data_IF_756919241969
#
_entry.id   IF_756919241969
#
_cell.length_a   1.000
_cell.length_b   1.000
_cell.length_c   1.000
_cell.angle_alpha   90.00
_cell.angle_beta   90.00
_cell.angle_gamma   90.00
#
_symmetry.space_group_name_H-M   'P 1'
#
loop_
_entity.id
_entity.type
_entity.pdbx_description
1 polymer ?
#
# COMPACT_ATOMS: atom_id res chain seq x y z
N UNK A 1 -19.25 7.68 -4.89
CA UNK A 1 -20.33 7.26 -6.13
C UNK A 1 -19.79 7.28 -7.27
N UNK A 2 -19.24 5.60 -8.03
CA UNK A 2 -18.43 6.19 -8.90
C UNK A 2 -19.99 5.94 -10.21
N UNK A 3 -19.22 7.08 -11.40
CA UNK A 3 -20.41 7.49 -12.39
C UNK A 3 -20.07 6.33 -13.46
N UNK A 4 -20.45 5.05 -13.24
CA UNK A 4 -20.25 3.94 -15.01
C UNK A 4 -20.08 5.10 -16.19
N UNK A 5 -19.46 5.22 -16.50
CA UNK A 5 -19.02 6.09 -17.77
C UNK A 5 -20.14 5.23 -19.05
N UNK A 6 -21.66 5.51 -18.63
CA UNK A 6 -22.36 4.85 -20.07
C UNK A 6 -22.42 5.20 -21.48
N UNK A 7 -20.80 5.81 -22.06
CA UNK A 7 -20.86 6.73 -22.68
C UNK A 7 -19.93 6.20 -24.32
N UNK A 8 -20.85 5.94 -25.42
CA UNK A 8 -20.41 5.69 -26.69
C UNK A 8 -19.78 4.51 -26.72
N UNK A 9 -20.69 3.59 -26.96
CA UNK A 9 -20.25 2.18 -27.37
C UNK A 9 -19.53 1.67 -28.56
N UNK A 10 -19.02 2.73 -28.99
CA UNK A 10 -17.89 2.73 -30.94
C UNK A 10 -16.64 2.86 -30.32
N UNK A 11 -16.27 3.54 -29.12
CA UNK A 11 -15.35 3.67 -28.43
C UNK A 11 -14.91 2.93 -27.36
N UNK A 12 -14.13 1.75 -27.41
CA UNK A 12 -14.49 1.00 -26.03
C UNK A 12 -12.90 1.51 -25.36
N UNK A 13 -12.83 2.87 -24.48
CA UNK A 13 -11.70 3.20 -23.57
C UNK A 13 -11.69 2.28 -22.43
N UNK A 14 -10.52 1.83 -21.77
CA UNK A 14 -10.12 1.49 -20.61
C UNK A 14 -9.69 2.76 -19.69
N UNK A 15 -9.73 2.41 -18.44
CA UNK A 15 -9.19 3.80 -17.80
C UNK A 15 -8.51 3.23 -16.34
N UNK A 16 -7.97 3.63 -15.85
CA UNK A 16 -7.33 3.44 -14.31
C UNK A 16 -8.07 4.08 -13.15
N UNK A 17 -7.81 3.22 -12.22
CA UNK A 17 -8.38 3.25 -10.75
C UNK A 17 -7.35 2.97 -9.72
N UNK A 18 -7.42 3.66 -9.08
CA UNK A 18 -6.14 3.45 -7.71
C UNK A 18 -6.72 3.49 -6.54
N UNK A 19 -6.55 2.75 -5.43
CA UNK A 19 -6.97 2.54 -4.31
C UNK A 19 -5.66 2.79 -3.26
N UNK A 20 -5.43 3.91 -2.40
CA UNK A 20 -4.25 4.21 -1.76
C UNK A 20 -4.82 4.42 -0.06
N UNK A 21 -4.27 4.24 0.37
CA UNK A 21 -4.47 4.44 1.51
C UNK A 21 -3.21 3.87 2.75
N UNK A 22 -3.25 3.96 3.89
CA UNK A 22 -2.25 3.62 4.91
C UNK A 22 -2.46 1.80 4.96
N UNK A 23 -1.39 1.08 5.86
CA UNK A 23 -2.11 0.07 6.24
C UNK A 23 -3.25 -0.11 6.85
N UNK A 24 -3.99 -1.52 7.18
CA UNK A 24 -5.26 -1.79 7.55
C UNK A 24 -6.49 -0.39 7.59
N UNK A 25 -6.50 -0.37 5.93
CA UNK A 25 -7.13 0.65 5.58
C UNK A 25 -8.61 0.36 4.66
N UNK A 26 -8.13 -1.24 4.45
CA UNK A 26 -9.32 -1.42 3.52
C UNK A 26 -9.30 -1.60 2.35
N UNK A 27 -7.77 -1.67 1.68
CA UNK A 27 -7.62 -1.18 0.30
C UNK A 27 -7.67 -2.77 -0.64
N UNK A 28 -7.09 -4.04 0.13
CA UNK A 28 -7.78 -4.91 -0.86
C UNK A 28 -8.59 -5.34 -0.65
N UNK A 29 -9.43 -5.67 0.66
CA UNK A 29 -10.66 -5.85 0.63
C UNK A 29 -11.56 -4.50 -0.34
N UNK A 30 -11.47 -3.45 -0.97
CA UNK A 30 -12.15 -2.52 -1.58
C UNK A 30 -11.32 -3.11 -3.59
N UNK A 31 -9.88 -3.58 -3.53
CA UNK A 31 -9.95 -3.90 -4.92
C UNK A 31 -10.57 -5.13 -5.17
N UNK A 32 -11.12 -6.63 -4.36
CA UNK A 32 -11.34 -7.56 -4.32
C UNK A 32 -12.80 -7.46 -4.57
N UNK A 33 -13.45 -6.30 -3.85
CA UNK A 33 -14.64 -5.97 -4.02
C UNK A 33 -15.22 -5.70 -5.25
N UNK A 34 -14.33 -4.83 -6.13
CA UNK A 34 -14.79 -4.00 -7.55
C UNK A 34 -14.19 -5.53 -8.41
N UNK A 35 -13.48 -6.11 -8.40
CA UNK A 35 -13.10 -7.52 -8.98
C UNK A 35 -14.18 -8.51 -8.80
N UNK A 36 -14.64 -9.09 -8.13
CA UNK A 36 -16.26 -9.34 -8.03
C UNK A 36 -17.24 -8.85 -8.57
N UNK A 37 -17.52 -7.26 -8.50
CA UNK A 37 -18.32 -7.06 -9.17
C UNK A 37 -18.22 -7.01 -10.98
N UNK A 38 -17.12 -7.33 -11.17
CA UNK A 38 -16.93 -7.15 -12.75
C UNK A 38 -16.56 -8.76 -13.13
N UNK A 39 -16.95 -10.00 -12.27
CA UNK A 39 -16.48 -11.64 -12.33
C UNK A 39 -18.12 -11.46 -12.31
N UNK A 40 -19.25 -10.81 -12.05
CA UNK A 40 -20.16 -11.00 -12.12
C UNK A 40 -21.40 -10.48 -13.03
N UNK A 41 -20.34 -9.11 -13.91
CA UNK A 41 -20.75 -8.99 -14.77
C UNK A 41 -20.00 -9.62 -16.03
N UNK A 42 -19.73 -10.56 -16.03
CA UNK A 42 -18.93 -11.93 -16.80
C UNK A 42 -18.03 -11.21 -17.47
N UNK A 43 -17.26 -10.38 -17.04
CA UNK A 43 -15.79 -9.87 -17.95
C UNK A 43 -14.80 -11.13 -17.10
N UNK A 44 -14.04 -11.00 -17.85
CA UNK A 44 -12.88 -11.71 -17.40
C UNK A 44 -11.34 -10.96 -16.85
N UNK A 45 -11.48 -11.42 -15.63
CA UNK A 45 -10.50 -11.09 -14.73
C UNK A 45 -9.24 -11.47 -14.14
N UNK A 46 -8.13 -10.91 -13.82
CA UNK A 46 -7.09 -11.56 -13.74
C UNK A 46 -6.33 -10.39 -12.38
N UNK A 47 -5.60 -10.92 -11.37
CA UNK A 47 -4.91 -10.37 -10.69
C UNK A 47 -3.61 -10.63 -10.27
N UNK A 48 -2.89 -9.29 -10.30
CA UNK A 48 -1.12 -9.34 -10.14
C UNK A 48 -0.74 -8.91 -8.95
N UNK A 49 0.23 -9.53 -8.53
CA UNK A 49 1.00 -9.12 -7.24
C UNK A 49 2.63 -8.99 -7.59
N UNK A 50 3.10 -8.72 -6.78
CA UNK A 50 4.47 -8.03 -7.57
C UNK A 50 5.39 -9.54 -6.56
N UNK A 51 6.16 -10.18 -7.72
CA UNK A 51 6.57 -11.63 -6.62
C UNK A 51 7.49 -11.65 -5.02
N UNK A 52 7.98 -10.15 -5.16
CA UNK A 52 8.55 -9.94 -3.67
C UNK A 52 7.45 -10.05 -2.20
N UNK A 53 6.20 -9.77 -2.90
CA UNK A 53 5.82 -9.90 -1.81
C UNK A 53 5.21 -11.54 -0.85
N UNK A 54 6.24 -12.47 -0.37
CA UNK A 54 5.89 -13.27 0.25
C UNK A 54 5.20 -13.61 0.96
N UNK A 55 4.17 -12.89 2.01
CA UNK A 55 3.56 -13.12 3.05
C UNK A 55 2.52 -13.82 3.21
N UNK A 56 1.87 -14.22 2.32
CA UNK A 56 1.03 -15.02 1.91
C UNK A 56 1.32 -16.01 1.08
N UNK A 57 1.09 -17.61 0.99
CA UNK A 57 1.05 -18.59 0.19
C UNK A 57 0.40 -17.77 -1.12
N UNK A 58 2.04 -18.54 -2.31
CA UNK A 58 2.07 -17.71 -3.13
C UNK A 58 0.69 -17.41 -4.47
N UNK A 59 0.04 -17.67 -4.50
CA UNK A 59 -1.37 -17.50 -5.18
C UNK A 59 -2.50 -16.91 -4.69
N UNK A 60 -2.73 -16.75 -3.39
CA UNK A 60 -3.62 -16.14 -2.53
C UNK A 60 -3.91 -14.42 -2.87
N UNK A 61 -4.30 -13.85 -3.21
CA UNK A 61 -4.31 -12.34 -2.25
C UNK A 61 -6.04 -12.77 -1.16
N UNK A 62 -5.04 -12.66 -0.12
CA UNK A 62 -6.09 -13.02 1.22
C UNK A 62 -6.32 -11.40 1.96
N UNK A 63 -8.20 -11.64 1.74
CA UNK A 63 -8.24 -10.30 2.81
C UNK A 63 -8.65 -10.68 3.98
N UNK A 64 -8.14 -10.00 5.49
CA UNK A 64 -8.69 -10.61 6.61
C UNK A 64 -9.80 -11.19 6.92
N UNK A 65 -10.52 -10.92 6.15
CA UNK A 65 -12.00 -11.83 5.83
C UNK A 65 -12.30 -12.73 4.85
N UNK A 66 -10.95 -13.92 4.97
CA UNK A 66 -11.33 -14.72 3.98
C UNK A 66 -11.83 -15.12 2.75
N UNK A 67 -11.63 -13.40 1.94
CA UNK A 67 -12.33 -13.39 1.03
C UNK A 67 -11.16 -13.83 0.05
N UNK A 68 -10.57 -14.92 -0.18
CA UNK A 68 -9.38 -15.23 -1.35
C UNK A 68 -9.88 -15.11 -3.02
N UNK A 69 -9.22 -14.50 -3.63
CA UNK A 69 -9.13 -14.39 -5.07
C UNK A 69 -7.42 -14.97 -5.71
N UNK A 70 -7.66 -15.26 -6.35
CA UNK A 70 -6.38 -15.68 -7.17
C UNK A 70 -5.59 -15.00 -7.64
N UNK A 71 -4.03 -14.66 -7.11
CA UNK A 71 -3.29 -13.66 -7.49
C UNK A 71 -2.28 -14.25 -8.37
N UNK A 72 -1.49 -13.57 -9.61
CA UNK A 72 -0.80 -14.03 -10.38
C UNK A 72 0.63 -13.54 -9.80
N UNK A 73 1.58 -13.69 -9.23
CA UNK A 73 2.93 -13.14 -9.01
C UNK A 73 3.54 -13.09 -9.99
N UNK A 74 4.27 -11.48 -10.10
CA UNK A 74 4.97 -11.34 -11.07
C UNK A 74 6.57 -10.71 -10.73
N UNK A 75 7.82 -10.97 -11.14
CA UNK A 75 9.19 -10.34 -11.00
C UNK A 75 9.21 -8.80 -11.97
N UNK A 76 8.07 -8.90 -12.66
CA UNK A 76 8.29 -7.36 -12.91
C UNK A 76 7.32 -6.62 -13.84
N UNK A 77 6.74 -5.41 -13.62
CA UNK A 77 5.38 -4.38 -14.64
C UNK A 77 5.28 -5.32 -15.65
N UNK A 78 6.94 -5.64 -16.59
CA UNK A 78 6.63 -5.83 -18.02
C UNK A 78 5.81 -7.47 -18.40
N UNK A 79 6.06 -7.72 -17.32
CA UNK A 79 5.28 -9.75 -17.53
C UNK A 79 3.84 -9.20 -17.69
N UNK A 80 3.29 -8.31 -17.14
CA UNK A 80 1.76 -8.16 -16.80
C UNK A 80 1.22 -8.14 -18.27
N UNK A 81 1.46 -7.78 -19.51
CA UNK A 81 0.93 -7.05 -20.28
C UNK A 81 0.79 -8.98 -20.81
N UNK A 82 1.30 -9.44 -21.07
CA UNK A 82 1.72 -10.93 -21.58
C UNK A 82 0.83 -11.67 -21.40
N UNK A 83 0.38 -11.89 -19.57
CA UNK A 83 -0.56 -12.43 -18.92
C UNK A 83 -2.01 -11.75 -18.84
N UNK A 84 -2.12 -10.60 -19.24
CA UNK A 84 -3.48 -9.65 -19.14
C UNK A 84 -3.86 -9.87 -20.76
N UNK A 85 -3.33 -11.12 -21.42
CA UNK A 85 -4.16 -11.06 -23.00
C UNK A 85 -5.75 -11.63 -22.92
N UNK A 86 -6.60 -10.98 -23.67
CA UNK A 86 -7.78 -11.11 -23.70
C UNK A 86 -8.81 -10.99 -22.04
N UNK A 87 -8.03 -10.38 -20.91
CA UNK A 87 -8.67 -10.02 -20.19
C UNK A 87 -9.99 -8.41 -20.42
N UNK A 88 -10.55 -8.61 -19.38
CA UNK A 88 -11.84 -7.47 -19.55
C UNK A 88 -10.95 -6.33 -18.37
N UNK A 89 -10.98 -6.86 -17.35
CA UNK A 89 -9.86 -5.90 -15.86
C UNK A 89 -9.04 -6.60 -15.45
N UNK A 90 -8.17 -6.06 -15.19
CA UNK A 90 -7.25 -6.41 -14.38
C UNK A 90 -7.24 -5.79 -12.56
N UNK A 91 -6.73 -6.14 -12.19
CA UNK A 91 -6.36 -6.17 -10.47
C UNK A 91 -5.15 -6.24 -10.26
N UNK A 92 -3.91 -4.84 -9.87
CA UNK A 92 -2.69 -5.19 -8.97
C UNK A 92 -2.74 -4.94 -7.63
N UNK A 93 -2.28 -5.67 -6.83
CA UNK A 93 -2.02 -5.60 -5.44
C UNK A 93 -0.72 -5.16 -5.44
N UNK A 94 -0.50 -5.00 -3.94
CA UNK A 94 0.24 -3.90 -3.35
C UNK A 94 1.37 -3.51 -4.62
N UNK A 95 0.90 -2.52 -5.26
CA UNK A 95 1.63 -1.90 -6.60
C UNK A 95 2.62 -0.68 -5.97
N UNK A 96 3.32 -0.83 -4.54
CA UNK A 96 4.18 0.19 -4.21
C UNK A 96 5.03 -0.48 -4.50
N UNK A 97 5.34 -1.88 -4.63
CA UNK A 97 6.93 -2.86 -4.37
C UNK A 97 7.03 -2.88 -6.06
N UNK A 98 6.19 -2.55 -7.18
CA UNK A 98 6.51 -2.73 -8.68
C UNK A 98 7.27 -1.58 -9.15
N UNK A 99 8.42 -1.94 -9.98
CA UNK A 99 9.61 -0.60 -10.62
C UNK A 99 8.44 0.50 -11.62
N UNK A 100 9.17 1.24 -11.42
CA UNK A 100 8.39 2.44 -12.03
C UNK A 100 7.46 2.49 -13.49
N UNK A 101 7.79 1.48 -13.96
CA UNK A 101 7.33 0.69 -15.43
C UNK A 101 5.78 0.39 -15.45
N UNK A 102 5.38 0.62 -14.11
CA UNK A 102 3.83 -0.07 -13.61
C UNK A 102 3.18 0.70 -14.60
N UNK A 103 3.63 2.24 -14.05
CA UNK A 103 2.94 3.25 -14.35
C UNK A 103 2.52 3.68 -16.22
N UNK A 104 3.59 2.98 -16.93
CA UNK A 104 3.52 2.74 -18.53
C UNK A 104 2.61 1.36 -18.80
N UNK A 105 2.73 0.66 -18.22
CA UNK A 105 1.97 -0.85 -18.39
C UNK A 105 0.66 -0.28 -18.05
N UNK A 106 0.36 0.12 -16.71
CA UNK A 106 -1.32 0.70 -16.65
C UNK A 106 -1.39 1.67 -17.47
N UNK A 107 -0.94 2.34 -18.09
CA UNK A 107 -1.37 3.52 -18.93
C UNK A 107 -1.80 2.55 -20.85
N UNK A 108 -0.69 1.45 -20.53
CA UNK A 108 -0.57 0.62 -22.08
C UNK A 108 -2.00 -0.21 -22.31
N UNK A 109 -2.38 -0.86 -20.98
CA UNK A 109 -3.33 -1.82 -20.86
C UNK A 109 -4.90 -0.64 -21.04
N UNK A 110 -4.47 0.36 -20.25
CA UNK A 110 -6.10 1.40 -20.27
C UNK A 110 -6.47 1.86 -22.01
N UNK A 111 -5.30 2.08 -22.36
CA UNK A 111 -5.71 2.51 -23.56
C UNK A 111 -6.15 1.50 -25.17
N UNK A 112 -6.01 -0.27 -24.37
CA UNK A 112 -6.13 -1.15 -25.06
C UNK A 112 -7.57 -1.22 -24.62
N UNK A 113 -8.26 -0.76 -24.04
CA UNK A 113 -9.88 -0.92 -23.41
C UNK A 113 -10.18 -1.94 -22.28
N UNK A 114 -8.86 -1.80 -22.00
CA UNK A 114 -9.15 -2.84 -20.46
C UNK A 114 -8.84 -2.13 -19.00
N UNK A 115 -10.03 -2.48 -18.51
CA UNK A 115 -9.65 -1.61 -16.65
C UNK A 115 -8.97 -2.16 -15.86
N UNK A 116 -8.23 -0.71 -15.58
CA UNK A 116 -7.04 -1.43 -14.90
C UNK A 116 -7.40 -0.88 -13.24
N UNK A 117 -7.45 -1.46 -11.91
CA UNK A 117 -7.47 -1.57 -10.64
C UNK A 117 -6.46 -1.93 -9.90
N UNK A 118 -5.42 -0.62 -9.52
CA UNK A 118 -4.50 -0.70 -8.73
C UNK A 118 -5.07 -0.36 -7.13
N UNK A 119 -4.25 -1.18 -6.29
CA UNK A 119 -3.98 -1.02 -4.65
C UNK A 119 -2.52 -0.95 -4.07
N UNK A 120 -2.54 0.28 -3.56
CA UNK A 120 -1.15 0.06 -2.60
C UNK A 120 -1.19 1.11 -2.00
N UNK A 121 -0.14 1.37 -0.99
CA UNK A 121 0.49 2.41 -0.03
C UNK A 121 1.05 3.15 -0.99
N UNK A 122 0.28 4.88 -0.53
CA UNK A 122 0.16 5.72 -0.83
C UNK A 122 1.74 6.61 0.12
N UNK A 123 2.15 6.39 1.13
CA UNK A 123 3.13 6.35 2.09
C UNK A 123 4.25 5.08 2.12
N UNK A 124 5.07 5.48 2.71
CA UNK A 124 6.07 4.65 3.50
C UNK A 124 6.09 4.35 5.24
N UNK A 125 6.54 4.20 5.85
CA UNK A 125 6.47 4.10 7.32
C UNK A 125 7.37 5.85 7.72
N UNK A 126 7.65 6.43 7.14
CA UNK A 126 8.12 7.09 7.15
C UNK A 126 7.45 8.15 6.91
N UNK A 127 6.30 8.54 6.51
CA UNK A 127 5.28 9.26 5.66
C UNK A 127 5.58 9.99 4.24
N UNK A 128 6.95 9.55 3.59
CA UNK A 128 7.00 9.47 2.44
C UNK A 128 6.06 8.93 1.18
N UNK A 129 6.03 10.28 0.06
CA UNK A 129 5.62 8.92 -0.92
C UNK A 129 6.10 7.64 -1.65
N UNK A 130 5.38 6.89 -1.70
CA UNK A 130 6.24 5.32 -1.92
C UNK A 130 6.04 4.47 -3.19
N UNK A 131 7.27 4.55 -3.62
CA UNK A 131 7.17 4.02 -5.26
C UNK A 131 6.93 4.82 -6.27
N UNK A 132 6.33 3.69 -6.89
CA UNK A 132 5.18 4.33 -8.08
C UNK A 132 4.07 5.22 -7.87
N UNK A 133 3.50 4.76 -6.55
CA UNK A 133 2.10 5.09 -6.20
C UNK A 133 1.91 6.58 -6.59
N UNK A 134 2.57 7.41 -6.51
CA UNK A 134 2.29 9.02 -6.66
C UNK A 134 2.01 9.19 -8.33
N UNK A 135 3.19 8.37 -8.87
CA UNK A 135 2.91 8.43 -10.51
C UNK A 135 1.31 7.80 -10.90
N UNK A 136 1.18 6.81 -10.35
CA UNK A 136 -0.38 5.99 -10.87
C UNK A 136 -1.40 6.62 -10.18
N UNK A 137 -1.09 7.05 -8.79
CA UNK A 137 -2.61 8.20 -8.64
C UNK A 137 -2.77 9.92 -9.52
N UNK A 138 -1.33 9.97 -10.04
CA UNK A 138 -1.53 11.29 -11.33
C UNK A 138 -2.39 10.81 -12.41
N UNK A 139 -1.99 9.88 -12.83
CA UNK A 139 -2.60 9.12 -14.19
C UNK A 139 -3.87 8.57 -14.18
N UNK A 140 -4.50 8.37 -12.92
CA UNK A 140 -5.13 7.64 -12.95
C UNK A 140 -6.94 8.67 -13.22
N UNK A 141 -7.90 8.28 -13.62
CA UNK A 141 -9.17 8.58 -13.89
C UNK A 141 -9.79 8.77 -12.48
N UNK A 142 -9.76 7.81 -11.43
CA UNK A 142 -10.40 7.52 -10.39
C UNK A 142 -9.57 7.22 -9.62
N UNK A 143 -9.41 8.28 -7.77
CA UNK A 143 -7.98 8.05 -7.35
C UNK A 143 -8.98 7.69 -5.73
N UNK A 144 -9.64 6.55 -4.86
CA UNK A 144 -10.18 6.85 -3.81
C UNK A 144 -9.64 6.32 -3.03
N UNK A 145 -9.38 7.12 -1.85
CA UNK A 145 -8.37 7.42 -0.74
C UNK A 145 -9.01 6.40 0.19
N UNK A 146 -8.29 5.25 0.90
CA UNK A 146 -9.28 4.72 1.68
C UNK A 146 -8.62 5.14 3.39
N UNK A 147 -9.18 4.94 4.36
CA UNK A 147 -8.30 5.30 5.82
C UNK A 147 -8.45 4.02 7.07
N UNK A 148 -7.64 3.97 7.55
CA UNK A 148 -7.95 3.28 9.25
C UNK A 148 -8.29 3.59 10.02
N UNK A 149 -8.16 3.36 11.33
CA UNK A 149 -8.77 4.13 12.53
C UNK A 149 -7.93 3.97 13.36
N UNK A 150 -7.24 5.33 13.75
CA UNK A 150 -6.21 5.53 14.61
C UNK A 150 -5.85 4.83 15.91
N UNK A 151 -5.11 4.00 15.97
CA UNK A 151 -5.06 3.46 17.09
C UNK A 151 -4.95 3.84 18.47
N UNK A 152 -4.37 5.13 18.55
CA UNK A 152 -4.28 5.98 19.55
C UNK A 152 -4.99 6.94 20.05
N UNK A 153 -5.89 7.50 18.56
CA UNK A 153 -7.12 8.38 18.88
C UNK A 153 -8.38 8.33 18.68
N UNK A 154 -9.00 7.28 17.48
CA UNK A 154 -9.97 6.51 17.03
C UNK A 154 -10.37 7.25 16.01
N UNK A 155 -9.73 8.65 15.86
CA UNK A 155 -9.58 9.10 14.05
C UNK A 155 -8.86 8.35 13.27
N UNK A 156 -9.74 8.95 12.11
CA UNK A 156 -8.84 8.56 10.56
C UNK A 156 -7.39 8.81 10.82
N UNK A 157 -7.06 7.43 10.22
CA UNK A 157 -5.56 7.08 10.01
C UNK A 157 -5.33 6.69 8.50
N UNK A 158 -4.34 7.54 8.41
CA UNK A 158 -3.24 7.39 6.69
C UNK A 158 -2.22 7.86 6.82
N UNK A 159 -1.42 7.69 8.28
CA UNK A 159 0.34 6.82 8.37
C UNK A 159 0.36 5.30 8.70
N UNK A 160 0.93 4.49 7.99
CA UNK A 160 1.43 3.39 8.79
C UNK A 160 3.02 3.71 9.85
N UNK A 161 2.59 3.30 10.91
CA UNK A 161 3.46 3.44 11.57
C UNK A 161 4.45 2.53 12.31
N UNK A 162 5.28 2.12 11.63
CA UNK A 162 6.70 1.16 12.04
C UNK A 162 6.81 1.19 13.66
N UNK A 163 6.46 -0.11 13.83
CA UNK A 163 7.14 0.26 15.65
C UNK A 163 8.28 -0.58 16.00
N UNK A 164 8.87 -1.34 15.43
CA UNK A 164 10.09 -1.74 15.13
C UNK A 164 11.32 -0.23 15.09
N UNK A 165 12.53 -0.97 15.08
CA UNK A 165 13.77 0.02 14.91
C UNK A 165 14.22 -0.28 13.96
N UNK A 166 13.87 -1.33 12.82
CA UNK A 166 14.44 -1.55 11.75
C UNK A 166 14.16 -0.04 10.62
N UNK A 167 15.59 0.48 10.05
CA UNK A 167 15.26 1.38 9.09
C UNK A 167 15.39 0.81 7.76
N UNK A 168 15.11 -0.27 7.42
CA UNK A 168 14.54 -1.04 5.79
C UNK A 168 13.62 -0.45 5.08
N UNK A 169 13.38 -0.63 4.08
CA UNK A 169 12.59 0.08 3.73
C UNK A 169 10.75 -1.00 3.51
N UNK A 170 11.26 -1.89 3.41
CA UNK A 170 10.54 -3.22 3.27
C UNK A 170 10.65 -3.77 4.52
N UNK A 171 9.78 -4.35 5.76
CA UNK A 171 9.98 -4.88 6.77
C UNK A 171 8.35 -5.77 6.41
N UNK A 172 8.96 -7.45 6.02
CA UNK A 172 7.56 -7.99 5.93
C UNK A 172 6.90 -8.63 7.45
N UNK A 173 5.76 -7.36 8.18
CA UNK A 173 5.55 -7.60 9.02
C UNK A 173 3.83 -7.60 9.06
N UNK A 174 3.21 -8.16 10.07
CA UNK A 174 1.26 -7.96 10.09
C UNK A 174 1.30 -6.63 11.70
N UNK A 175 0.61 -6.88 12.07
CA UNK A 175 -0.18 -6.29 12.98
C UNK A 175 0.96 -5.66 14.50
N UNK A 176 1.34 -6.82 14.24
CA UNK A 176 2.36 -6.74 15.94
C UNK A 176 3.78 -5.36 15.14
N UNK A 177 4.25 -4.99 13.76
CA UNK A 177 5.19 -4.48 13.26
C UNK A 177 4.54 -2.82 12.78
N UNK A 178 3.67 -3.12 12.65
CA UNK A 178 2.68 -1.87 12.18
C UNK A 178 1.45 -1.13 13.19
N UNK A 179 1.24 -0.18 13.30
CA UNK A 179 0.11 0.61 13.66
C UNK A 179 -0.86 1.86 12.89
N UNK A 180 -2.14 1.75 12.61
CA UNK A 180 -2.01 2.94 12.01
C UNK A 180 -1.99 4.48 12.77
N UNK A 181 -1.68 4.88 12.11
CA UNK A 181 -1.50 6.33 12.87
C UNK A 181 -2.71 7.71 12.08
N UNK A 182 -2.85 8.30 12.97
CA UNK A 182 -3.62 10.11 12.40
C UNK A 182 -2.54 10.41 12.15
N UNK A 183 -2.39 11.78 11.45
CA UNK A 183 -1.53 12.85 11.48
C UNK A 183 -1.05 13.10 12.59
N UNK A 184 -1.05 13.85 13.76
CA UNK A 184 -0.98 14.32 15.09
C UNK A 184 -0.99 13.07 15.66
N UNK A 185 -1.02 12.08 15.72
CA UNK A 185 -0.20 10.88 16.47
C UNK A 185 1.15 10.48 15.88
N UNK A 186 1.22 10.22 14.41
CA UNK A 186 2.24 9.94 13.89
C UNK A 186 3.35 11.02 13.72
N UNK A 187 3.48 12.33 13.74
CA UNK A 187 4.22 13.01 14.02
C UNK A 187 5.06 13.25 15.37
N UNK A 188 3.87 12.92 16.56
CA UNK A 188 3.94 12.74 17.99
C UNK A 188 4.97 11.74 17.91
N UNK A 189 4.51 10.61 17.81
CA UNK A 189 5.27 9.31 17.63
C UNK A 189 6.92 9.05 16.82
N UNK A 190 6.85 9.84 16.20
CA UNK A 190 8.26 10.08 15.13
C UNK A 190 9.09 11.02 16.01
N UNK A 191 8.42 11.95 16.84
CA UNK A 191 9.19 12.68 17.57
C UNK A 191 10.04 12.08 18.70
N UNK A 192 9.14 11.34 19.28
CA UNK A 192 9.23 10.72 20.25
C UNK A 192 10.80 9.82 19.86
N UNK A 193 10.95 9.28 18.75
CA UNK A 193 11.56 8.31 18.44
C UNK A 193 12.99 9.11 18.19
N UNK A 194 12.81 10.08 16.95
CA UNK A 194 14.00 11.02 17.25
C UNK A 194 14.79 11.38 18.71
N UNK A 195 14.20 11.98 19.32
CA UNK A 195 14.39 12.60 21.01
C UNK A 195 15.30 10.99 21.62
N UNK A 196 14.28 9.81 21.57
CA UNK A 196 15.20 8.81 21.91
C UNK A 196 16.46 8.30 21.48
N UNK A 197 16.68 8.20 20.13
CA UNK A 197 17.53 7.89 19.33
C UNK A 197 19.16 9.09 19.98
N UNK A 198 18.69 10.35 19.86
CA UNK A 198 19.41 10.95 19.92
C UNK A 198 20.33 10.68 21.79
N UNK A 199 19.53 10.40 23.15
CA UNK A 199 19.69 10.47 24.35
C UNK A 199 20.64 8.94 24.19
N UNK A 200 20.25 8.05 23.13
CA UNK A 200 21.40 6.67 22.87
C UNK A 200 22.59 7.05 22.11
N UNK A 201 22.67 7.53 21.44
CA UNK A 201 23.99 8.48 21.10
C UNK A 201 25.26 9.32 21.63
N UNK A 202 24.60 9.39 23.04
CA UNK A 202 25.42 10.76 23.97
C UNK A 202 25.44 10.03 25.17
N UNK A 203 26.92 9.89 25.15
CA UNK A 203 27.15 8.58 26.18
C UNK A 203 27.57 9.94 27.51
N UNK A 204 27.52 10.79 27.53
CA UNK A 204 28.11 11.83 28.04
C UNK A 204 27.10 12.16 29.53
N UNK A 205 25.82 11.57 29.52
CA UNK A 205 25.33 11.75 30.68
C UNK A 205 24.91 10.55 31.72
N UNK A 206 25.73 9.29 30.87
CA UNK A 206 25.84 8.32 31.90
C UNK A 206 26.95 8.40 33.11
N UNK A 207 27.52 9.26 32.66
CA UNK A 207 29.02 9.43 34.01
C UNK A 207 28.92 10.36 34.86
N UNK A 208 27.46 11.08 35.17
CA UNK A 208 27.79 12.26 36.22
C UNK A 208 27.36 11.87 36.75
N UNK A 209 26.11 10.48 36.71
CA UNK A 209 25.61 10.10 38.13
C UNK A 209 26.68 9.05 39.13
N UNK A 210 27.21 8.20 38.26
CA UNK A 210 28.44 7.39 39.32
C UNK A 210 29.34 8.01 40.11
N UNK A 211 29.17 10.17 39.78
CA UNK A 211 30.49 10.37 40.88
C UNK A 211 30.03 10.73 41.92
N UNK A 212 28.56 10.83 42.34
CA UNK A 212 28.39 11.54 43.27
C UNK A 212 27.50 10.90 44.48
N UNK A 213 27.90 9.42 44.47
CA UNK A 213 27.65 8.40 45.57
C UNK A 213 28.69 7.94 46.03
N UNK A 214 29.89 8.62 45.61
CA UNK A 214 31.31 8.05 46.58
C UNK A 214 31.83 9.03 47.44
N UNK A 215 31.06 10.68 47.92
CA UNK A 215 31.81 11.13 48.57
C UNK A 215 30.99 11.43 49.87
N UNK A 216 30.67 10.85 50.39
CA UNK A 216 30.00 10.59 52.01
C UNK A 216 30.56 9.38 52.67
N UNK A 217 31.76 8.96 52.89
CA UNK A 217 31.73 8.09 53.92
C UNK A 217 33.40 8.45 54.97
#
# INVERSE_FOLDING_TARGET
MFLENTVNHKEQFGWIEVICGSMFSGKTEELIRRLKRAKFARQKVEIFKPAVDVRYDDEMVVSHDANEIRSTPVPAAANIPILADGCDVIGIDEAQFFDDEIVRVCNDLANKGIRVIVAGLDMDFKGNPFGPMPYLMATAEYVTKVHAICTKTGNLAQYSYRKSKSDDLVLLGEVDEYEPLSRAAFYKSMLRDKVRKMKVNDPEEINSKDKNSNAES
#
